data_IF_909915007982
#
_entry.id   IF_909915007982
#
_cell.length_a   1.000
_cell.length_b   1.000
_cell.length_c   1.000
_cell.angle_alpha   90.00
_cell.angle_beta   90.00
_cell.angle_gamma   90.00
#
_symmetry.space_group_name_H-M   'P 1'
#
loop_
_entity.id
_entity.type
_entity.pdbx_description
1 polymer ?
#
# COMPACT_ATOMS: atom_id res chain seq x y z
N UNK A 1 0.85 9.47 -8.58
CA UNK A 1 0.58 8.76 -6.91
C UNK A 1 1.56 7.36 -6.95
N UNK A 2 1.95 6.81 -6.52
CA UNK A 2 2.77 5.50 -6.53
C UNK A 2 1.78 4.27 -6.39
N UNK A 3 1.60 3.45 -6.64
CA UNK A 3 0.70 1.89 -6.35
C UNK A 3 1.44 1.18 -5.81
N UNK A 4 1.10 0.22 -4.89
CA UNK A 4 1.60 -0.60 -4.26
C UNK A 4 0.75 -2.01 -4.45
N UNK A 5 0.95 -3.29 -5.40
CA UNK A 5 0.09 -4.00 -5.24
C UNK A 5 0.82 -5.43 -4.48
N UNK A 6 -0.63 -6.07 -3.73
CA UNK A 6 -0.16 -6.84 -2.83
C UNK A 6 -0.40 -8.24 -3.25
N UNK A 7 0.34 -9.13 -2.58
CA UNK A 7 0.34 -10.52 -3.03
C UNK A 7 -1.11 -11.46 -2.55
N UNK A 8 -1.71 -10.90 -1.77
CA UNK A 8 -2.91 -11.12 -1.54
C UNK A 8 -4.01 -10.99 -2.43
N UNK A 9 -3.81 -10.30 -3.20
CA UNK A 9 -4.56 -9.20 -3.97
C UNK A 9 -5.28 -8.24 -4.20
N UNK A 10 -5.35 -6.94 -4.84
CA UNK A 10 -5.88 -5.62 -4.68
C UNK A 10 -4.12 -5.05 -4.93
N UNK A 11 -4.53 -3.69 -4.25
CA UNK A 11 -3.77 -2.79 -4.44
C UNK A 11 -3.67 -1.55 -3.69
N UNK A 12 -3.17 -1.09 -2.98
CA UNK A 12 -3.32 0.70 -2.52
C UNK A 12 -2.49 1.51 -3.11
N UNK A 13 -2.62 2.19 -3.44
CA UNK A 13 -2.79 4.31 -3.64
C UNK A 13 -1.77 4.60 -2.33
N UNK A 14 -1.20 5.67 -2.37
CA UNK A 14 -0.65 6.56 -1.90
C UNK A 14 0.11 7.81 -2.22
N UNK A 15 0.43 8.80 -0.87
CA UNK A 15 0.79 10.10 -1.87
C UNK A 15 2.47 9.84 -1.90
N UNK A 16 3.21 9.04 -0.82
CA UNK A 16 4.44 8.53 -0.75
C UNK A 16 4.37 7.41 -0.19
N UNK A 17 6.04 6.72 -0.21
CA UNK A 17 6.45 5.85 0.29
C UNK A 17 8.26 5.47 0.59
N UNK A 18 8.53 4.95 2.11
CA UNK A 18 9.47 4.30 1.67
C UNK A 18 9.31 2.76 2.41
N UNK A 19 11.18 2.72 1.99
CA UNK A 19 11.22 1.07 1.90
C UNK A 19 12.53 1.37 3.20
N UNK A 20 12.09 0.78 4.17
CA UNK A 20 13.07 0.32 5.36
C UNK A 20 12.74 -0.79 6.44
N UNK A 21 13.58 -1.36 7.07
CA UNK A 21 12.94 -2.41 7.90
C UNK A 21 12.39 -3.23 7.46
N UNK A 22 12.41 -4.19 6.55
CA UNK A 22 11.84 -4.83 5.49
C UNK A 22 10.48 -4.77 4.85
N UNK A 23 9.98 -3.53 5.58
CA UNK A 23 9.24 -3.21 4.79
C UNK A 23 8.48 -1.88 4.02
N UNK A 24 7.43 -1.44 3.46
CA UNK A 24 7.08 -0.29 2.57
C UNK A 24 6.45 0.30 3.77
N UNK A 25 6.63 1.77 4.00
CA UNK A 25 5.98 2.54 5.01
C UNK A 25 5.57 3.57 3.89
N UNK A 26 3.98 3.71 3.78
CA UNK A 26 3.61 4.62 3.09
C UNK A 26 2.73 5.53 3.73
N UNK A 27 2.22 6.46 3.12
CA UNK A 27 1.21 8.09 3.36
C UNK A 27 -0.09 8.15 2.98
N UNK A 28 -0.57 8.77 3.44
CA UNK A 28 -2.00 8.88 2.62
C UNK A 28 -2.65 7.98 2.00
N UNK A 29 -3.04 6.63 2.51
CA UNK A 29 -2.97 5.60 1.75
C UNK A 29 -4.48 4.83 1.48
N UNK A 30 -4.90 4.58 0.30
CA UNK A 30 -5.81 4.27 0.06
C UNK A 30 -6.13 2.81 -0.50
N UNK A 31 -6.51 1.84 0.26
CA UNK A 31 -6.61 0.69 0.06
C UNK A 31 -7.88 0.05 -0.87
N UNK A 32 -7.61 -0.38 -2.28
CA UNK A 32 -8.55 -0.60 -3.39
C UNK A 32 -8.27 -2.49 -3.09
N UNK A 33 -9.09 -3.08 -1.87
CA UNK A 33 -8.92 -4.73 -1.80
C UNK A 33 -10.57 -5.08 -1.87
N UNK A 34 -11.01 -6.00 -2.74
CA UNK A 34 -12.06 -6.61 -1.99
C UNK A 34 -11.98 -6.99 -0.84
N UNK A 35 -13.80 -6.76 -0.05
CA UNK A 35 -14.15 -7.53 1.35
C UNK A 35 -13.32 -6.56 2.14
N UNK A 36 -12.79 -5.54 2.27
CA UNK A 36 -11.91 -4.60 3.24
C UNK A 36 -13.62 -3.26 3.89
N UNK A 37 -13.75 -3.01 4.65
CA UNK A 37 -14.60 -1.99 5.69
C UNK A 37 -14.32 -0.76 4.91
N UNK A 38 -15.19 0.01 4.80
CA UNK A 38 -14.86 1.54 3.93
C UNK A 38 -14.04 2.44 5.15
N UNK A 39 -14.00 2.19 6.28
CA UNK A 39 -13.42 2.87 6.85
C UNK A 39 -11.65 2.61 7.20
N UNK A 40 -11.47 1.09 6.67
CA UNK A 40 -10.15 1.15 6.74
C UNK A 40 -9.87 0.87 5.17
N UNK A 41 -10.48 1.30 3.69
CA UNK A 41 -10.00 2.11 2.71
C UNK A 41 -9.34 3.16 2.83
N UNK A 42 -9.29 3.75 4.10
CA UNK A 42 -8.13 5.11 4.02
C UNK A 42 -7.35 5.09 5.28
N UNK A 43 -6.34 5.67 4.77
CA UNK A 43 -5.58 5.32 6.37
C UNK A 43 -4.28 6.47 6.19
N UNK A 44 -3.79 6.99 7.58
CA UNK A 44 -2.77 7.80 7.10
C UNK A 44 -1.69 7.48 6.83
N UNK A 45 -1.46 6.27 7.23
CA UNK A 45 -0.27 5.43 7.27
C UNK A 45 -0.43 3.69 6.90
N UNK A 46 0.19 3.34 6.32
CA UNK A 46 0.34 1.90 6.21
C UNK A 46 1.67 1.18 6.39
N UNK A 47 2.28 0.24 7.03
CA UNK A 47 3.22 -0.62 7.23
C UNK A 47 3.07 -2.03 6.45
N UNK A 48 3.20 -2.09 4.96
CA UNK A 48 3.53 -3.47 4.55
C UNK A 48 4.27 -4.35 4.55
N UNK A 49 4.63 -5.22 5.11
CA UNK A 49 6.09 -6.39 4.81
C UNK A 49 6.26 -6.66 3.39
N UNK A 50 7.76 -6.32 3.32
CA UNK A 50 7.77 -6.68 1.70
C UNK A 50 7.57 -8.10 1.14
N UNK A 51 7.53 -9.15 2.30
CA UNK A 51 6.88 -10.34 2.01
C UNK A 51 5.43 -10.33 0.93
N UNK A 52 4.60 -9.04 1.62
CA UNK A 52 3.61 -9.23 1.45
C UNK A 52 3.25 -8.11 -0.31
N UNK A 53 4.47 -7.62 -0.54
CA UNK A 53 4.06 -6.68 -1.77
C UNK A 53 4.30 -7.84 -3.29
N UNK A 54 3.60 -7.54 -4.08
CA UNK A 54 4.36 -8.45 -5.20
C UNK A 54 4.76 -7.15 -5.72
N UNK A 55 4.48 -6.05 -6.70
CA UNK A 55 5.58 -5.18 -7.26
C UNK A 55 5.11 -3.62 -6.65
N UNK A 56 5.66 -2.55 -6.57
CA UNK A 56 5.12 -1.38 -6.94
C UNK A 56 5.29 -0.56 -8.03
N UNK A 57 4.50 0.05 -8.48
CA UNK A 57 4.60 1.19 -9.70
C UNK A 57 5.01 2.68 -8.88
N UNK A 58 6.23 3.34 -8.65
CA UNK A 58 6.63 4.32 -8.77
C UNK A 58 5.74 5.40 -9.25
N UNK A 59 5.91 6.89 -8.44
CA UNK A 59 4.49 7.79 -9.20
C UNK A 59 5.97 8.67 -10.64
N UNK A 60 5.22 8.79 -11.56
CA UNK A 60 6.50 9.64 -12.82
C UNK A 60 6.77 10.75 -11.82
#
# INVERSE_FOLDING_TARGET
MPVIYLKSGGYCECEGYTIKDNCVKAVNVKFNVENIPEELKKQNEAVIPLSNVLYIIPAK
#
